data_IF_620358851304
#
_entry.id   IF_620358851304
#
_cell.length_a   1.000
_cell.length_b   1.000
_cell.length_c   1.000
_cell.angle_alpha   90.00
_cell.angle_beta   90.00
_cell.angle_gamma   90.00
#
_symmetry.space_group_name_H-M   'P 1'
#
loop_
_entity.id
_entity.type
_entity.pdbx_description
1 polymer ?
#
# COMPACT_ATOMS: atom_id res chain seq x y z
N UNK A 1 -2.23 7.32 23.28
CA UNK A 1 -2.95 5.70 23.02
C UNK A 1 -3.51 5.81 21.34
N UNK A 2 -2.42 5.83 20.40
CA UNK A 2 -3.42 5.78 19.19
C UNK A 2 -4.43 4.47 18.88
N UNK A 3 -5.81 5.06 18.90
CA UNK A 3 -6.70 4.33 18.35
C UNK A 3 -6.83 3.02 17.11
N UNK A 4 -5.53 2.97 16.58
CA UNK A 4 -5.33 2.52 15.51
C UNK A 4 -5.21 1.01 15.83
N UNK A 5 -5.92 -0.40 14.98
CA UNK A 5 -5.60 -1.70 15.43
C UNK A 5 -3.83 -2.21 15.64
N UNK A 6 -3.48 -2.55 15.82
CA UNK A 6 -2.16 -3.29 16.17
C UNK A 6 -1.83 -3.81 14.99
N UNK A 7 -0.73 -3.78 14.76
CA UNK A 7 0.21 -4.79 13.66
C UNK A 7 -0.46 -6.17 13.75
N UNK A 8 -0.68 -7.36 13.15
CA UNK A 8 -0.58 -8.77 13.46
C UNK A 8 0.96 -8.83 12.91
N UNK A 9 1.82 -9.77 14.07
CA UNK A 9 2.73 -10.33 13.40
C UNK A 9 2.43 -12.19 12.34
N UNK A 10 3.11 -11.88 11.58
CA UNK A 10 2.91 -12.63 10.83
C UNK A 10 4.55 -13.65 10.43
N UNK A 11 5.33 -13.06 11.01
CA UNK A 11 6.75 -13.63 11.21
C UNK A 11 7.82 -13.39 11.98
N UNK A 12 9.12 -13.51 11.99
CA UNK A 12 9.83 -13.12 13.25
C UNK A 12 10.15 -11.72 13.10
N UNK A 13 10.34 -11.12 11.83
CA UNK A 13 10.16 -9.78 10.97
C UNK A 13 9.73 -8.75 10.62
N UNK A 14 8.15 -9.78 10.49
CA UNK A 14 7.05 -9.51 9.65
C UNK A 14 5.96 -8.92 10.00
N UNK A 15 5.07 -7.69 9.64
CA UNK A 15 3.85 -7.53 10.27
C UNK A 15 2.90 -7.39 9.16
N UNK A 16 1.68 -7.29 9.59
CA UNK A 16 0.70 -7.17 8.37
C UNK A 16 -0.19 -5.95 9.27
N UNK A 17 -0.22 -4.72 8.60
CA UNK A 17 -1.77 -3.82 9.13
C UNK A 17 -2.93 -4.18 8.51
N UNK A 18 -4.13 -4.05 9.03
CA UNK A 18 -5.35 -4.19 8.82
C UNK A 18 -6.20 -3.24 8.56
N UNK A 19 -6.93 -2.20 7.77
CA UNK A 19 -7.59 -0.98 7.50
C UNK A 19 -8.99 -1.42 7.07
N UNK A 20 -9.11 -1.03 5.99
CA UNK A 20 -10.80 -0.76 5.80
C UNK A 20 -11.17 -2.03 4.48
N UNK A 21 -9.91 -3.04 4.51
CA UNK A 21 -10.50 -4.26 4.06
C UNK A 21 -10.49 -5.86 4.92
N UNK A 22 -11.30 -6.20 4.95
CA UNK A 22 -11.58 -7.38 5.79
C UNK A 22 -10.69 -8.38 5.74
N UNK A 23 -10.28 -8.62 4.59
CA UNK A 23 -9.49 -9.78 3.81
C UNK A 23 -8.08 -9.43 3.52
N UNK A 24 -7.96 -8.46 3.13
CA UNK A 24 -6.42 -8.09 2.16
C UNK A 24 -6.01 -7.25 3.13
N UNK A 25 -4.14 -7.21 3.57
CA UNK A 25 -3.62 -6.47 4.42
C UNK A 25 -3.63 -5.05 3.67
N UNK A 26 -3.59 -3.85 4.32
CA UNK A 26 -3.29 -2.85 3.27
C UNK A 26 -1.68 -2.26 3.30
N UNK A 27 -0.97 -2.94 4.23
CA UNK A 27 0.45 -2.98 4.05
C UNK A 27 1.26 -3.91 4.89
N UNK A 28 2.37 -4.25 4.63
CA UNK A 28 3.76 -5.21 5.31
C UNK A 28 4.28 -4.54 5.95
N UNK A 29 4.73 -3.96 7.03
CA UNK A 29 5.93 -3.73 7.78
C UNK A 29 7.01 -4.67 8.32
N UNK A 30 8.35 -4.72 7.55
CA UNK A 30 9.62 -5.61 7.53
C UNK A 30 10.34 -5.09 8.97
N UNK A 31 11.11 -5.45 9.32
CA UNK A 31 12.53 -5.44 10.23
C UNK A 31 13.48 -5.50 9.24
N UNK A 32 13.92 -4.16 8.68
CA UNK A 32 14.86 -4.70 7.90
C UNK A 32 16.88 -4.20 8.29
N UNK A 33 17.44 -4.44 7.82
CA UNK A 33 19.21 -3.82 7.78
C UNK A 33 19.08 -2.70 6.50
N UNK A 34 19.35 -1.59 6.95
CA UNK A 34 19.82 -0.80 5.92
C UNK A 34 21.17 -0.03 6.18
N UNK A 35 22.10 0.23 5.15
CA UNK A 35 22.88 1.05 5.21
C UNK A 35 22.63 2.38 4.32
N UNK A 36 22.78 3.44 5.63
CA UNK A 36 22.69 4.63 4.93
C UNK A 36 23.64 5.23 4.05
N UNK A 37 23.05 5.81 3.07
CA UNK A 37 23.74 6.41 1.94
C UNK A 37 25.22 7.19 1.91
N UNK A 38 25.26 7.76 3.09
CA UNK A 38 26.63 8.55 3.43
C UNK A 38 27.69 7.88 3.97
N UNK A 39 27.29 6.03 3.62
CA UNK A 39 28.10 5.59 4.31
C UNK A 39 28.37 5.08 5.33
N UNK A 40 27.24 5.29 6.61
CA UNK A 40 27.28 5.32 7.78
C UNK A 40 26.94 3.80 8.33
N UNK A 41 27.02 3.45 9.53
CA UNK A 41 26.44 2.27 10.29
C UNK A 41 25.69 1.35 9.84
N UNK A 42 24.99 0.37 9.45
CA UNK A 42 24.08 -0.64 9.21
C UNK A 42 23.01 -0.17 10.39
N UNK A 43 21.89 0.24 10.20
CA UNK A 43 20.93 0.77 11.08
C UNK A 43 19.92 -0.09 10.95
N UNK A 44 18.95 -1.03 12.14
CA UNK A 44 17.77 -1.53 11.41
C UNK A 44 16.77 -0.87 11.80
N UNK A 45 15.52 -0.50 11.13
CA UNK A 45 14.47 0.17 10.27
C UNK A 45 13.12 -0.43 10.43
N UNK A 46 11.88 -0.23 10.57
CA UNK A 46 10.88 -0.53 9.86
C UNK A 46 10.68 0.22 8.32
N UNK A 47 10.47 -1.13 7.77
CA UNK A 47 10.32 -0.82 5.89
C UNK A 47 9.18 -1.34 6.59
N UNK A 48 7.94 -0.01 5.25
CA UNK A 48 6.32 -0.19 5.11
C UNK A 48 6.40 -0.12 3.46
N UNK A 49 5.79 -1.20 3.32
CA UNK A 49 5.02 -1.43 2.19
C UNK A 49 3.87 -1.77 1.71
N UNK A 50 3.05 -0.94 0.89
CA UNK A 50 2.04 -1.48 0.53
C UNK A 50 1.70 -2.81 -0.07
N UNK A 51 0.65 -3.14 0.39
CA UNK A 51 0.29 -4.93 0.32
C UNK A 51 -0.31 -5.10 -1.70
N UNK A 52 0.77 -5.75 -1.80
CA UNK A 52 -0.22 -6.79 -3.19
C UNK A 52 -0.14 -7.86 -3.45
N UNK A 53 -0.13 -8.71 -4.30
CA UNK A 53 -0.05 -10.73 -4.50
C UNK A 53 1.16 -10.27 -5.58
N UNK A 54 1.07 -9.26 -6.26
CA UNK A 54 1.83 -8.65 -7.48
C UNK A 54 3.36 -8.27 -6.64
N UNK A 55 4.52 -8.90 -6.65
CA UNK A 55 5.24 -7.82 -5.97
C UNK A 55 5.79 -6.61 -6.35
N UNK A 56 5.82 -6.54 -8.07
CA UNK A 56 5.91 -5.48 -8.66
C UNK A 56 4.66 -4.35 -8.86
N UNK A 57 3.92 -4.43 -7.86
CA UNK A 57 2.98 -3.50 -7.82
C UNK A 57 3.24 -2.78 -6.03
N UNK A 58 4.32 -3.53 -5.14
CA UNK A 58 4.38 -2.92 -4.17
C UNK A 58 5.42 -1.44 -3.83
N UNK A 59 4.86 -0.85 -3.50
CA UNK A 59 5.08 0.76 -3.05
C UNK A 59 5.76 0.90 -1.89
N UNK A 60 7.22 1.77 -1.73
CA UNK A 60 7.41 1.76 -0.42
C UNK A 60 6.66 2.91 0.17
N UNK A 61 6.16 3.18 1.53
CA UNK A 61 5.41 4.37 2.20
C UNK A 61 6.65 4.63 2.92
N UNK A 62 7.69 3.95 3.42
CA UNK A 62 8.75 4.37 4.33
C UNK A 62 9.49 3.47 5.26
N UNK A 63 10.51 4.04 5.90
CA UNK A 63 11.25 3.63 6.77
C UNK A 63 11.01 4.40 8.16
N UNK A 64 11.28 3.56 9.17
CA UNK A 64 10.41 4.53 10.56
C UNK A 64 11.26 3.67 11.57
N UNK A 65 11.43 3.93 12.39
CA UNK A 65 12.60 3.89 14.02
C UNK A 65 11.42 2.84 14.80
N UNK A 66 10.71 2.97 14.68
CA UNK A 66 9.09 1.96 16.03
C UNK A 66 8.35 1.48 15.01
N UNK A 67 7.92 0.10 15.61
CA UNK A 67 6.39 -0.32 14.77
C UNK A 67 5.60 0.65 14.88
N UNK A 68 5.32 1.61 15.88
CA UNK A 68 4.48 2.19 16.39
C UNK A 68 4.08 3.01 15.30
N UNK A 69 5.32 4.24 14.75
CA UNK A 69 5.66 5.03 14.04
C UNK A 69 5.02 4.23 12.30
N UNK A 70 5.88 2.94 12.21
CA UNK A 70 5.09 2.38 10.87
C UNK A 70 3.91 1.89 10.95
N UNK A 71 3.46 1.58 11.66
CA UNK A 71 1.72 1.56 11.89
C UNK A 71 0.82 2.72 11.32
N UNK A 72 1.13 3.75 12.28
CA UNK A 72 0.83 5.05 12.26
C UNK A 72 0.47 5.31 10.59
N UNK A 73 1.97 5.21 9.92
CA UNK A 73 1.94 5.89 8.34
C UNK A 73 1.04 4.71 7.59
N UNK A 74 0.62 3.78 8.09
CA UNK A 74 -0.59 3.18 7.22
C UNK A 74 -1.69 3.74 7.66
N UNK A 75 -2.44 4.45 6.33
CA UNK A 75 -3.51 5.47 6.36
C UNK A 75 -4.79 4.62 6.44
N UNK A 76 -6.28 4.98 6.07
CA UNK A 76 -7.34 4.41 6.06
C UNK A 76 -7.36 4.88 4.83
N UNK A 77 -8.77 4.26 3.81
CA UNK A 77 -8.61 5.34 2.46
C UNK A 77 -9.95 5.89 2.94
N UNK A 78 -9.74 7.08 2.18
CA UNK A 78 -10.86 8.10 2.46
C UNK A 78 -12.51 7.50 1.37
N UNK A 79 -13.28 7.08 2.35
CA UNK A 79 -13.88 6.79 1.36
C UNK A 79 -15.23 8.13 0.83
N UNK A 80 -15.19 8.11 -0.77
CA UNK A 80 -16.06 9.78 -0.97
C UNK A 80 -17.35 8.77 -0.85
N UNK A 81 -18.37 9.46 0.19
CA UNK A 81 -20.03 8.84 -0.07
C UNK A 81 -20.69 8.89 -1.65
N UNK A 82 -19.83 9.49 -2.61
CA UNK A 82 -20.91 8.80 -4.11
C UNK A 82 -20.16 7.91 -4.75
N UNK A 83 -18.89 7.49 -4.29
CA UNK A 83 -18.31 6.11 -5.08
C UNK A 83 -19.31 5.11 -4.06
N UNK A 84 -19.60 5.06 -2.91
CA UNK A 84 -19.92 3.93 -2.08
C UNK A 84 -21.05 3.28 -3.12
N UNK A 85 -22.38 3.93 -3.96
CA UNK A 85 -23.59 3.51 -4.30
C UNK A 85 -22.59 2.59 -5.69
N UNK A 86 -21.08 2.45 -6.52
CA UNK A 86 -21.40 1.77 -7.40
C UNK A 86 -19.39 0.69 -6.41
N UNK A 87 -19.36 -0.44 -6.32
CA UNK A 87 -18.87 -1.55 -6.39
C UNK A 87 -17.78 -1.55 -6.90
N UNK A 88 -17.36 -0.32 -7.69
CA UNK A 88 -16.00 -0.57 -9.11
C UNK A 88 -14.78 -0.12 -8.18
N UNK A 89 -14.94 0.98 -7.03
CA UNK A 89 -13.62 2.10 -6.92
C UNK A 89 -13.18 1.52 -5.44
N UNK A 90 -13.38 0.84 -4.78
CA UNK A 90 -13.42 0.32 -3.71
C UNK A 90 -11.81 -0.92 -3.91
N UNK A 91 -12.00 -1.12 -5.41
CA UNK A 91 -10.86 -1.93 -5.42
C UNK A 91 -9.75 -1.64 -6.87
N UNK A 92 -10.16 -0.54 -6.78
CA UNK A 92 -10.12 0.43 -8.65
C UNK A 92 -8.56 0.89 -8.82
N UNK A 93 -7.88 0.95 -7.83
CA UNK A 93 -6.60 0.71 -8.60
C UNK A 93 -5.86 -0.15 -8.84
N UNK A 94 -5.88 -1.60 -9.02
CA UNK A 94 -5.67 -2.97 -9.51
C UNK A 94 -5.88 -2.66 -10.79
N UNK A 95 -7.49 -2.29 -11.38
CA UNK A 95 -7.87 -2.99 -12.77
C UNK A 95 -7.54 -1.71 -13.99
N UNK A 96 -6.86 -0.37 -13.45
CA UNK A 96 -6.33 0.54 -14.19
C UNK A 96 -5.10 -0.34 -14.76
N UNK A 97 -4.42 -1.01 -14.50
CA UNK A 97 -3.20 -1.17 -14.89
C UNK A 97 -3.40 -2.67 -16.08
N UNK A 98 -4.54 -3.15 -16.05
CA UNK A 98 -4.89 -4.54 -16.99
C UNK A 98 -5.18 -3.70 -18.09
N UNK A 99 -6.22 -2.40 -17.94
CA UNK A 99 -7.30 -1.62 -19.36
C UNK A 99 -6.74 -1.19 -20.19
N UNK A 100 -5.10 -0.63 -19.79
CA UNK A 100 -4.39 0.49 -20.46
C UNK A 100 -3.41 -0.39 -21.77
N UNK A 101 -3.44 -1.70 -21.59
CA UNK A 101 -2.65 -2.76 -22.60
C UNK A 101 -3.99 -2.93 -23.37
N UNK A 102 -4.86 -3.09 -23.26
CA UNK A 102 -6.20 -3.00 -24.50
C UNK A 102 -6.51 -2.06 -25.29
N UNK A 103 -6.84 -0.72 -24.43
CA UNK A 103 -7.32 0.46 -25.23
C UNK A 103 -5.74 0.27 -26.15
N UNK A 104 -4.23 0.37 -26.45
CA UNK A 104 -3.49 0.48 -27.62
C UNK A 104 -3.40 -0.53 -28.24
N UNK A 105 -4.16 -1.60 -28.13
CA UNK A 105 -4.56 -2.52 -29.50
C UNK A 105 -5.82 -1.95 -29.97
N UNK A 106 -6.45 -1.49 -29.41
CA UNK A 106 -7.80 -1.25 -30.00
C UNK A 106 -8.42 -0.26 -30.81
N UNK A 107 -7.34 0.83 -30.78
CA UNK A 107 -7.85 2.46 -31.27
C UNK A 107 -9.12 2.96 -31.40
N UNK A 108 -9.56 3.07 -30.18
CA UNK A 108 -10.59 4.10 -29.34
C UNK A 108 -10.11 5.05 -28.97
N UNK A 109 -10.75 6.52 -29.50
CA UNK A 109 -10.02 7.97 -29.53
C UNK A 109 -10.94 8.03 -28.41
N UNK A 110 -9.90 9.11 -27.93
CA UNK A 110 -10.33 9.78 -26.36
C UNK A 110 -11.14 11.34 -26.44
N UNK A 111 -11.54 11.02 -25.24
CA UNK A 111 -13.53 12.15 -25.53
C UNK A 111 -12.65 13.42 -24.77
N UNK A 112 -12.26 14.11 -25.59
CA UNK A 112 -12.15 15.44 -25.84
C UNK A 112 -12.20 16.16 -26.90
N UNK A 113 -13.80 16.27 -27.47
CA UNK A 113 -14.18 17.45 -28.46
C UNK A 113 -15.45 17.40 -28.61
N UNK A 114 -15.58 18.40 -27.70
CA UNK A 114 -17.13 19.53 -27.42
C UNK A 114 -16.30 20.66 -26.74
#
# INVERSE_FOLDING_TARGET
>A
MSGLPKPIRVERRMWVCMRNDPVLPKAEIRLVRRTPMDGGPTIEQYRVITWSIVPEERRLIGYYWTLHEANAAVLYDVTVPDTVVQGQDAFGAYKAAAGMRAALDMGVPTPDSV
#
